data_IF_281125881764
#
_entry.id   IF_281125881764
#
_cell.length_a   1.000
_cell.length_b   1.000
_cell.length_c   1.000
_cell.angle_alpha   90.00
_cell.angle_beta   90.00
_cell.angle_gamma   90.00
#
_symmetry.space_group_name_H-M   'P 1'
#
loop_
_entity.id
_entity.type
_entity.pdbx_description
1 polymer ?
#
# COMPACT_ATOMS: atom_id res chain seq x y z
N UNK A 1 8.90 89.32 27.72
CA UNK A 1 9.04 88.32 29.42
C UNK A 1 7.52 87.92 29.64
N UNK A 2 6.84 86.88 29.28
CA UNK A 2 5.52 85.79 30.08
C UNK A 2 5.54 84.66 29.46
N UNK A 3 6.06 83.79 30.16
CA UNK A 3 5.85 82.22 29.69
C UNK A 3 4.68 81.77 30.01
N UNK A 4 3.56 81.45 29.27
CA UNK A 4 2.23 80.37 29.90
C UNK A 4 2.87 79.04 29.46
N UNK A 5 3.36 78.45 30.47
CA UNK A 5 3.16 76.73 30.54
C UNK A 5 1.53 76.23 30.19
N UNK A 6 1.52 75.40 29.10
CA UNK A 6 -0.08 74.94 28.92
C UNK A 6 0.59 73.14 28.73
N UNK A 7 -0.27 72.63 29.97
CA UNK A 7 0.00 71.10 30.33
C UNK A 7 -0.94 70.51 29.52
N UNK A 8 -0.42 69.77 28.80
CA UNK A 8 -1.21 69.22 27.41
C UNK A 8 -1.70 67.89 28.04
N UNK A 9 -2.52 67.19 28.84
CA UNK A 9 -2.73 65.78 29.05
C UNK A 9 -3.45 65.03 27.66
N UNK A 10 -2.38 64.46 27.63
CA UNK A 10 -2.86 63.14 26.73
C UNK A 10 -3.64 62.06 27.48
N UNK A 11 -4.95 62.32 26.78
CA UNK A 11 -5.92 61.12 27.05
C UNK A 11 -6.28 60.40 26.43
N UNK A 12 -5.17 59.12 26.29
CA UNK A 12 -5.09 57.74 25.69
C UNK A 12 -6.70 57.41 25.37
N UNK A 13 -6.87 56.95 24.45
CA UNK A 13 -8.02 56.09 23.82
C UNK A 13 -7.40 54.84 23.50
N UNK A 14 -7.94 54.02 24.56
CA UNK A 14 -7.68 52.57 25.51
C UNK A 14 -8.87 52.05 23.84
N UNK A 15 -8.61 51.61 22.80
CA UNK A 15 -9.54 50.69 22.68
C UNK A 15 -9.98 49.65 23.44
N UNK A 16 -10.81 49.13 24.21
CA UNK A 16 -11.62 48.06 25.07
C UNK A 16 -11.74 47.26 23.86
N UNK A 17 -11.04 46.31 23.66
CA UNK A 17 -11.42 45.24 22.99
C UNK A 17 -12.03 43.76 24.00
N UNK A 18 -13.87 43.90 23.96
CA UNK A 18 -14.50 43.06 24.58
C UNK A 18 -13.86 41.64 24.49
N UNK A 19 -12.46 41.44 25.24
CA UNK A 19 -12.12 39.64 25.35
C UNK A 19 -13.48 39.17 25.54
N UNK A 20 -13.78 38.18 24.57
CA UNK A 20 -14.94 37.53 24.59
C UNK A 20 -14.12 36.50 25.03
N UNK A 21 -15.12 35.79 26.33
CA UNK A 21 -14.58 34.29 26.99
C UNK A 21 -14.10 33.26 26.06
N UNK A 22 -12.92 32.88 25.66
CA UNK A 22 -12.51 31.48 25.21
C UNK A 22 -12.62 30.31 25.86
N UNK A 23 -13.67 29.85 25.67
CA UNK A 23 -13.62 28.64 26.02
C UNK A 23 -13.10 27.48 25.26
N UNK A 24 -13.10 26.11 26.02
CA UNK A 24 -12.83 24.40 24.64
C UNK A 24 -14.19 24.84 23.55
N UNK A 25 -14.20 24.69 22.35
CA UNK A 25 -15.03 23.90 21.48
C UNK A 25 -15.48 22.90 22.22
N UNK A 26 -16.99 22.49 21.75
CA UNK A 26 -17.25 20.85 21.99
C UNK A 26 -16.80 20.25 20.45
N UNK A 27 -16.65 20.85 19.07
CA UNK A 27 -15.96 20.05 18.07
C UNK A 27 -15.12 20.92 17.75
N UNK A 28 -13.55 20.70 18.21
CA UNK A 28 -12.70 21.40 17.40
C UNK A 28 -13.10 21.60 16.46
N UNK A 29 -12.16 22.72 15.49
CA UNK A 29 -11.71 22.92 13.96
C UNK A 29 -10.46 22.30 13.48
N UNK A 30 -10.79 22.06 12.28
CA UNK A 30 -9.60 21.31 11.57
C UNK A 30 -9.12 21.69 10.24
N UNK A 31 -8.76 22.10 9.62
CA UNK A 31 -8.01 21.91 8.15
C UNK A 31 -6.52 20.94 7.74
N UNK A 32 -6.72 20.98 6.66
CA UNK A 32 -5.52 19.60 6.02
C UNK A 32 -5.87 20.34 4.41
N UNK A 33 -4.61 20.44 3.63
CA UNK A 33 -4.38 20.63 2.80
C UNK A 33 -3.21 19.53 1.88
N UNK A 34 -3.58 19.00 0.91
CA UNK A 34 -2.99 17.83 0.09
C UNK A 34 -2.77 18.38 -1.31
N UNK A 35 -1.64 18.64 -1.99
CA UNK A 35 -0.81 18.74 -3.20
C UNK A 35 -1.11 16.85 -3.73
N UNK A 36 -1.69 16.86 -4.90
CA UNK A 36 -2.00 15.45 -5.58
C UNK A 36 -1.74 15.60 -7.02
N UNK A 37 -0.40 14.88 -7.53
CA UNK A 37 -0.18 15.58 -9.20
C UNK A 37 0.46 16.93 -9.06
N UNK A 38 -0.78 18.16 -9.61
CA UNK A 38 -0.12 19.25 -9.53
C UNK A 38 -1.03 20.14 -8.93
N UNK A 39 -2.38 19.60 -8.10
CA UNK A 39 -3.52 19.94 -7.49
C UNK A 39 -3.61 20.15 -6.30
N UNK A 40 -3.77 21.12 -6.04
CA UNK A 40 -4.14 21.58 -4.64
C UNK A 40 -5.59 20.88 -4.04
N UNK A 41 -5.70 20.30 -2.64
CA UNK A 41 -6.98 19.89 -2.38
C UNK A 41 -6.86 19.88 -0.95
N UNK A 42 -7.97 20.89 -0.32
CA UNK A 42 -8.07 21.58 0.83
C UNK A 42 -9.04 21.21 1.52
N UNK A 43 -8.87 20.94 2.78
CA UNK A 43 -10.38 20.78 3.38
C UNK A 43 -10.78 21.32 5.10
N UNK A 44 -11.58 22.35 4.86
CA UNK A 44 -12.03 22.87 6.68
C UNK A 44 -13.04 22.28 7.10
N UNK A 45 -13.12 21.51 8.39
CA UNK A 45 -14.25 21.25 9.11
C UNK A 45 -14.43 21.09 10.58
N UNK A 46 -15.28 21.12 11.47
CA UNK A 46 -15.62 21.03 12.79
C UNK A 46 -15.73 19.63 13.18
N UNK A 47 -15.00 18.81 14.11
CA UNK A 47 -14.79 17.53 14.59
C UNK A 47 -15.61 17.34 16.07
N UNK A 48 -17.13 16.75 15.69
CA UNK A 48 -17.98 16.55 16.46
C UNK A 48 -17.54 15.09 17.29
N UNK A 49 -17.30 15.29 18.37
CA UNK A 49 -17.32 13.61 19.47
C UNK A 49 -18.63 13.27 19.36
N UNK A 50 -18.40 11.53 19.70
CA UNK A 50 -19.25 10.79 19.71
C UNK A 50 -19.85 10.61 20.81
N UNK A 51 -19.08 10.54 22.07
CA UNK A 51 -19.61 10.66 23.52
C UNK A 51 -20.10 9.95 24.29
N UNK A 52 -20.20 8.41 23.85
CA UNK A 52 -21.11 7.19 23.96
C UNK A 52 -22.18 7.63 23.44
N UNK A 53 -22.70 8.20 22.39
CA UNK A 53 -24.03 8.30 21.91
C UNK A 53 -23.67 7.36 20.51
N UNK A 54 -25.00 6.91 20.13
CA UNK A 54 -25.08 5.89 18.75
C UNK A 54 -24.87 7.26 17.85
N UNK A 55 -24.19 7.49 17.16
CA UNK A 55 -24.42 8.39 16.09
C UNK A 55 -25.35 8.26 14.72
N UNK A 56 -25.18 7.09 13.87
CA UNK A 56 -26.11 6.87 12.56
C UNK A 56 -27.18 6.39 12.89
N UNK A 57 -28.58 7.16 12.79
CA UNK A 57 -29.26 6.20 12.80
C UNK A 57 -30.47 6.89 14.21
N UNK A 58 -29.33 7.71 14.73
CA UNK A 58 -29.79 8.23 16.32
C UNK A 58 -29.56 9.63 16.25
N UNK A 59 -27.95 10.43 16.65
CA UNK A 59 -28.23 11.96 16.20
C UNK A 59 -27.90 12.65 15.36
N UNK A 60 -27.34 11.51 13.77
CA UNK A 60 -27.79 12.26 12.49
C UNK A 60 -28.43 10.87 12.12
N UNK A 61 -30.09 11.42 12.04
CA UNK A 61 -31.01 10.21 11.38
C UNK A 61 -30.65 10.20 9.97
N UNK A 62 -31.06 8.62 9.69
CA UNK A 62 -31.10 8.35 8.68
C UNK A 62 -32.11 8.99 7.37
N UNK A 63 -31.80 8.60 6.28
CA UNK A 63 -32.70 9.90 4.90
C UNK A 63 -32.87 10.83 4.83
N UNK A 64 -32.36 12.05 6.51
CA UNK A 64 -32.18 13.23 6.76
C UNK A 64 -30.92 13.78 5.98
N UNK A 65 -30.97 15.06 5.74
CA UNK A 65 -29.71 15.81 4.99
C UNK A 65 -28.98 15.84 6.22
N UNK A 66 -27.84 16.19 6.32
CA UNK A 66 -26.27 16.27 7.64
C UNK A 66 -25.76 17.26 6.59
N UNK A 67 -25.24 18.43 7.58
CA UNK A 67 -24.57 19.34 7.31
C UNK A 67 -22.92 18.34 8.09
N UNK A 68 -22.48 17.47 7.06
CA UNK A 68 -21.25 16.77 7.37
C UNK A 68 -20.46 17.47 8.01
N UNK A 69 -20.35 17.15 9.94
CA UNK A 69 -19.31 17.88 10.41
C UNK A 69 -20.03 18.43 11.59
N UNK A 70 -19.60 19.47 12.56
CA UNK A 70 -20.89 20.32 12.69
C UNK A 70 -20.53 22.20 12.59
N UNK A 71 -20.55 23.08 13.63
CA UNK A 71 -21.13 24.31 13.41
C UNK A 71 -21.31 24.95 11.98
N UNK A 72 -20.08 25.09 11.59
CA UNK A 72 -20.23 25.50 9.87
C UNK A 72 -20.31 24.38 8.77
N UNK A 73 -20.18 24.41 7.35
CA UNK A 73 -20.20 23.45 6.71
C UNK A 73 -19.04 23.36 6.56
N UNK A 74 -18.72 22.04 6.25
CA UNK A 74 -17.56 21.52 5.61
C UNK A 74 -17.48 21.90 4.23
N UNK A 75 -15.94 22.11 3.93
CA UNK A 75 -15.21 23.06 2.74
C UNK A 75 -14.70 22.12 2.23
N UNK A 76 -14.53 21.59 1.00
CA UNK A 76 -13.49 20.96 -0.28
C UNK A 76 -13.18 22.32 -0.82
N UNK A 77 -11.87 22.54 -0.94
CA UNK A 77 -11.46 23.35 -2.03
C UNK A 77 -10.42 22.65 -2.70
N UNK A 78 -10.42 22.92 -3.73
CA UNK A 78 -9.64 22.00 -5.49
C UNK A 78 -9.17 23.41 -6.34
N UNK A 79 -8.22 23.23 -6.15
CA UNK A 79 -7.25 24.47 -6.55
C UNK A 79 -7.38 24.66 -8.66
N UNK A 80 -7.65 23.52 -9.18
CA UNK A 80 -8.23 23.10 -10.31
C UNK A 80 -9.42 22.05 -10.49
N UNK A 81 -9.42 21.66 -11.65
CA UNK A 81 -11.04 20.94 -12.20
C UNK A 81 -10.03 19.43 -11.59
N UNK A 82 -10.74 18.84 -11.12
CA UNK A 82 -10.81 17.73 -10.44
C UNK A 82 -11.92 16.41 -11.26
N UNK A 83 -11.97 15.07 -10.50
CA UNK A 83 -13.33 14.09 -10.68
C UNK A 83 -13.20 13.81 -9.77
N UNK A 84 -14.45 14.11 -9.09
CA UNK A 84 -15.04 13.26 -7.64
C UNK A 84 -15.98 12.39 -7.33
N UNK A 85 -15.64 10.72 -7.84
CA UNK A 85 -16.60 9.62 -7.62
C UNK A 85 -16.89 9.42 -8.96
N UNK A 86 -16.42 9.71 -10.06
CA UNK A 86 -16.36 9.88 -11.64
C UNK A 86 -17.04 11.23 -11.97
N UNK A 87 -17.39 12.30 -11.28
CA UNK A 87 -17.87 13.75 -11.72
C UNK A 87 -17.34 14.43 -11.73
N UNK A 88 -17.28 15.52 -12.67
CA UNK A 88 -16.24 16.38 -13.14
C UNK A 88 -16.57 17.52 -12.21
N UNK A 89 -15.71 18.28 -11.15
CA UNK A 89 -15.61 19.21 -10.28
C UNK A 89 -14.91 20.57 -10.80
N UNK A 90 -14.97 21.69 -10.98
CA UNK A 90 -14.22 22.66 -11.46
C UNK A 90 -13.34 23.57 -10.17
N UNK A 91 -12.35 24.26 -10.86
CA UNK A 91 -11.81 25.00 -9.82
C UNK A 91 -12.33 25.54 -8.78
N UNK A 92 -12.97 25.23 -7.01
CA UNK A 92 -13.52 26.69 -6.55
C UNK A 92 -13.29 25.82 -4.95
N UNK A 93 -14.17 26.32 -4.03
CA UNK A 93 -14.99 26.04 -2.88
C UNK A 93 -15.97 24.95 -2.80
N UNK A 94 -16.31 23.78 -2.25
CA UNK A 94 -17.70 23.69 -2.40
C UNK A 94 -17.70 22.83 -0.48
N UNK A 95 -19.30 23.04 -0.52
CA UNK A 95 -19.54 22.16 0.78
C UNK A 95 -19.61 20.73 0.90
N UNK A 96 -19.46 20.36 1.54
CA UNK A 96 -20.32 18.87 1.89
C UNK A 96 -21.22 18.58 2.54
N UNK A 97 -22.46 17.95 1.84
CA UNK A 97 -23.55 17.96 2.80
C UNK A 97 -23.53 16.29 2.56
N UNK A 98 -24.30 15.34 3.29
CA UNK A 98 -24.56 14.05 3.28
C UNK A 98 -26.25 13.07 4.02
N UNK A 99 -26.75 12.56 3.27
CA UNK A 99 -27.86 12.47 3.64
C UNK A 99 -27.71 10.66 4.02
N UNK A 100 -26.91 9.77 5.29
CA UNK A 100 -27.00 8.63 5.44
C UNK A 100 -28.24 7.73 5.49
N UNK A 101 -27.70 6.77 4.83
CA UNK A 101 -28.10 5.21 5.25
C UNK A 101 -27.61 4.54 5.54
N UNK A 102 -28.89 2.93 5.69
CA UNK A 102 -28.05 2.22 6.90
C UNK A 102 -27.53 1.27 5.82
N UNK A 103 -27.45 1.19 4.33
CA UNK A 103 -26.72 0.22 3.34
C UNK A 103 -25.96 1.17 2.00
N UNK A 104 -26.45 2.46 2.11
CA UNK A 104 -26.08 3.52 0.85
C UNK A 104 -26.20 4.86 1.66
N UNK A 105 -25.08 5.61 1.84
CA UNK A 105 -25.16 7.30 1.57
C UNK A 105 -25.04 7.99 0.25
N UNK A 106 -26.04 9.22 0.25
CA UNK A 106 -25.45 10.15 -0.63
C UNK A 106 -24.75 11.43 -0.29
N UNK A 107 -23.85 11.41 -1.39
CA UNK A 107 -22.79 12.83 -0.93
C UNK A 107 -23.15 13.54 -1.52
N UNK A 108 -23.73 15.23 -1.39
CA UNK A 108 -23.97 16.06 -2.09
C UNK A 108 -22.28 17.08 -1.97
N UNK A 109 -22.12 17.38 -3.21
CA UNK A 109 -21.05 18.87 -3.23
C UNK A 109 -22.02 19.58 -3.51
N UNK A 110 -21.94 20.92 -2.94
CA UNK A 110 -22.97 21.63 -3.03
C UNK A 110 -22.15 23.09 -3.62
N UNK A 111 -22.93 23.97 -3.77
CA UNK A 111 -22.16 25.32 -4.42
C UNK A 111 -22.19 26.68 -3.52
N UNK A 112 -23.35 26.67 -2.28
CA UNK A 112 -23.01 27.39 -1.34
C UNK A 112 -22.18 26.75 -0.01
N UNK A 113 -21.37 27.48 0.76
CA UNK A 113 -20.31 27.50 1.09
C UNK A 113 -20.67 27.90 2.56
N UNK A 114 -21.59 29.14 2.83
CA UNK A 114 -21.82 29.82 3.75
C UNK A 114 -22.81 29.40 5.07
N UNK A 115 -23.65 28.13 4.72
CA UNK A 115 -24.21 27.72 5.89
C UNK A 115 -24.02 27.18 6.99
N UNK A 116 -24.79 27.12 8.20
CA UNK A 116 -24.47 26.99 9.43
C UNK A 116 -25.70 26.31 9.96
N UNK A 117 -26.64 26.11 9.80
CA UNK A 117 -27.85 25.88 9.48
C UNK A 117 -28.82 24.99 8.14
N UNK A 118 -29.10 24.06 8.79
CA UNK A 118 -29.73 23.36 7.53
C UNK A 118 -31.35 23.28 7.82
N UNK A 119 -31.84 24.20 8.73
CA UNK A 119 -33.24 24.20 8.92
C UNK A 119 -34.32 24.96 7.90
N UNK A 120 -35.07 24.60 7.70
CA UNK A 120 -36.56 25.19 6.72
C UNK A 120 -35.57 24.79 5.30
N UNK A 121 -35.28 23.68 5.03
CA UNK A 121 -35.25 22.99 3.67
C UNK A 121 -33.57 23.72 2.66
N UNK A 122 -32.82 24.42 3.81
CA UNK A 122 -31.79 25.14 3.46
C UNK A 122 -30.83 24.57 2.43
N UNK A 123 -30.75 23.12 1.96
CA UNK A 123 -30.32 22.53 1.32
C UNK A 123 -31.10 22.17 0.31
N UNK A 124 -30.59 23.27 -1.13
CA UNK A 124 -31.58 23.13 -2.09
C UNK A 124 -31.01 22.32 -3.30
N UNK A 125 -31.40 21.26 -3.64
CA UNK A 125 -30.97 20.65 -5.57
C UNK A 125 -30.34 21.97 -6.30
N UNK A 126 -31.36 22.43 -6.33
CA UNK A 126 -30.60 23.49 -7.49
C UNK A 126 -29.46 23.76 -7.32
N UNK A 127 -28.43 23.99 -6.00
CA UNK A 127 -27.68 24.97 -5.97
C UNK A 127 -26.20 23.55 -5.90
N UNK A 128 -26.57 22.56 -5.58
CA UNK A 128 -25.67 21.19 -5.90
C UNK A 128 -24.92 21.46 -7.49
N UNK A 129 -23.60 20.92 -7.08
CA UNK A 129 -22.61 20.88 -7.98
C UNK A 129 -23.10 19.40 -8.93
N UNK A 130 -22.71 18.42 -7.89
CA UNK A 130 -23.88 17.11 -8.80
C UNK A 130 -24.13 16.17 -6.73
N UNK A 131 -24.39 15.03 -7.06
CA UNK A 131 -24.94 13.87 -6.23
C UNK A 131 -24.32 12.56 -6.30
N UNK A 132 -23.70 11.69 -5.57
CA UNK A 132 -23.23 10.41 -6.09
C UNK A 132 -23.35 9.78 -4.54
N UNK A 133 -24.22 7.96 -4.96
CA UNK A 133 -23.80 7.58 -3.26
C UNK A 133 -22.91 6.32 -3.58
N UNK A 134 -22.57 6.00 -2.77
CA UNK A 134 -21.70 5.15 -1.42
C UNK A 134 -21.86 4.54 -0.45
N UNK A 135 -21.20 3.44 -0.81
CA UNK A 135 -21.45 2.13 0.91
C UNK A 135 -20.47 2.82 1.80
N UNK A 136 -21.25 2.76 3.08
CA UNK A 136 -20.49 3.10 4.60
C UNK A 136 -20.01 1.53 4.82
N UNK A 137 -19.19 1.57 5.20
CA UNK A 137 -18.10 0.54 5.39
C UNK A 137 -18.00 0.37 7.34
N UNK A 138 -17.80 -0.89 7.66
CA UNK A 138 -18.14 -1.13 9.27
C UNK A 138 -16.77 -1.12 9.60
N UNK A 139 -16.33 -0.36 10.28
CA UNK A 139 -14.80 -0.04 10.71
C UNK A 139 -14.26 -0.30 12.30
N UNK A 140 -14.24 -1.84 12.29
CA UNK A 140 -13.35 -2.41 13.65
C UNK A 140 -13.25 -1.74 14.80
N UNK A 141 -12.50 -0.37 14.48
CA UNK A 141 -11.71 0.25 15.33
C UNK A 141 -12.76 1.46 15.37
N UNK A 142 -13.52 2.21 16.76
CA UNK A 142 -13.93 2.56 17.09
C UNK A 142 -13.38 4.47 16.96
N UNK A 143 -13.97 5.03 16.14
CA UNK A 143 -13.17 6.63 16.04
C UNK A 143 -14.36 7.56 16.73
N UNK A 144 -13.50 7.80 18.61
CA UNK A 144 -14.39 8.83 18.67
C UNK A 144 -15.13 10.29 18.39
N UNK A 145 -14.19 11.18 17.47
CA UNK A 145 -14.29 11.93 16.99
C UNK A 145 -14.16 11.93 15.41
N UNK A 146 -15.50 12.74 15.31
CA UNK A 146 -15.33 12.97 13.81
C UNK A 146 -14.31 13.12 12.82
N UNK A 147 -13.42 12.50 11.62
CA UNK A 147 -12.60 12.52 10.96
C UNK A 147 -12.93 12.98 9.60
N UNK A 148 -12.31 13.60 8.84
CA UNK A 148 -12.48 13.99 6.99
C UNK A 148 -10.72 13.72 7.03
N UNK A 149 -10.17 12.97 6.08
CA UNK A 149 -9.12 12.47 5.98
C UNK A 149 -8.75 12.41 4.71
N UNK A 150 -7.35 12.80 3.93
CA UNK A 150 -7.32 12.32 2.16
C UNK A 150 -6.44 10.56 2.87
N UNK A 151 -6.77 9.41 2.26
CA UNK A 151 -5.55 8.11 2.19
C UNK A 151 -5.41 7.93 0.75
N UNK A 152 -4.63 6.83 0.57
CA UNK A 152 -4.63 6.19 -0.49
C UNK A 152 -4.38 6.76 -1.22
N UNK A 153 -3.10 8.18 -1.62
CA UNK A 153 -2.26 9.01 -2.25
C UNK A 153 -1.67 8.33 -3.13
N UNK A 154 -1.92 8.24 -4.50
CA UNK A 154 -1.32 8.16 -5.73
C UNK A 154 -1.00 9.32 -6.48
N UNK A 155 0.06 8.88 -7.56
CA UNK A 155 0.53 10.14 -8.49
C UNK A 155 -0.43 11.30 -9.23
N UNK A 156 -1.83 10.42 -9.14
CA UNK A 156 -3.18 10.89 -9.85
C UNK A 156 -3.96 11.17 -8.98
N UNK A 157 -4.18 10.86 -7.60
CA UNK A 157 -5.53 10.59 -7.06
C UNK A 157 -5.58 10.42 -5.33
N UNK A 158 -6.38 10.45 -5.06
CA UNK A 158 -6.21 10.44 -3.27
C UNK A 158 -7.42 9.52 -3.22
N UNK A 159 -7.97 9.19 -1.94
CA UNK A 159 -9.48 8.84 -1.55
C UNK A 159 -10.06 9.73 0.04
N UNK A 160 -11.22 10.52 -0.51
CA UNK A 160 -11.19 11.24 0.21
C UNK A 160 -12.17 10.37 1.54
N UNK A 161 -11.80 10.13 2.61
CA UNK A 161 -12.19 9.21 3.79
C UNK A 161 -13.17 10.14 5.17
N UNK A 162 -14.68 9.59 5.27
CA UNK A 162 -15.03 10.29 6.42
C UNK A 162 -15.20 8.73 7.62
N UNK A 163 -14.81 9.45 8.85
CA UNK A 163 -14.97 8.04 9.67
C UNK A 163 -15.55 8.80 10.85
N UNK A 164 -16.58 8.03 11.70
CA UNK A 164 -17.00 8.12 12.98
C UNK A 164 -17.91 7.15 13.85
N UNK A 165 -17.43 6.72 14.59
CA UNK A 165 -17.57 5.55 15.43
C UNK A 165 -17.13 4.30 14.66
N UNK A 166 -18.36 3.44 14.39
CA UNK A 166 -17.72 2.21 13.31
C UNK A 166 -18.34 2.12 12.09
N UNK A 167 -18.71 3.84 11.77
CA UNK A 167 -18.92 3.88 10.15
C UNK A 167 -17.63 4.49 9.42
N UNK A 168 -17.17 4.10 8.36
CA UNK A 168 -16.47 4.45 7.22
C UNK A 168 -16.66 5.08 6.29
N UNK A 169 -16.96 6.01 5.64
CA UNK A 169 -17.32 6.15 4.08
C UNK A 169 -16.23 6.91 3.40
N UNK A 170 -15.71 6.22 1.89
CA UNK A 170 -14.66 6.81 1.53
C UNK A 170 -15.13 7.16 -0.53
N UNK A 171 -14.91 7.96 -0.81
CA UNK A 171 -14.53 7.91 -2.57
C UNK A 171 -13.42 8.69 -3.11
N UNK A 172 -13.23 7.97 -4.43
CA UNK A 172 -12.02 8.69 -5.36
C UNK A 172 -11.93 10.11 -5.34
N UNK A 173 -11.03 10.79 -5.62
CA UNK A 173 -11.06 12.37 -5.81
C UNK A 173 -9.24 12.13 -7.05
N UNK A 174 -9.62 12.27 -8.22
CA UNK A 174 -8.97 12.13 -9.39
C UNK A 174 -8.52 13.47 -10.45
N UNK A 175 -7.32 13.69 -10.03
CA UNK A 175 -6.57 14.97 -11.02
C UNK A 175 -5.96 14.68 -12.37
N UNK A 176 -5.92 15.59 -13.17
CA UNK A 176 -5.05 15.35 -14.46
C UNK A 176 -3.97 15.97 -14.30
N UNK A 177 -3.27 15.17 -14.45
CA UNK A 177 -1.48 15.18 -14.68
C UNK A 177 -1.14 14.75 -15.72
N UNK A 178 -0.95 14.04 -16.42
CA UNK A 178 -0.85 13.47 -18.18
C UNK A 178 -0.55 14.86 -18.77
N UNK A 179 -1.78 15.27 -19.26
CA UNK A 179 -2.18 16.48 -20.28
C UNK A 179 -0.80 17.42 -19.84
N UNK A 180 -1.04 17.78 -18.18
CA UNK A 180 0.24 18.63 -18.03
C UNK A 180 1.50 18.60 -18.28
N UNK A 181 1.54 17.51 -17.79
CA UNK A 181 3.26 16.83 -17.46
C UNK A 181 3.65 16.95 -19.13
N UNK A 182 3.12 16.28 -19.97
CA UNK A 182 2.97 16.56 -21.54
C UNK A 182 3.38 17.70 -21.72
N UNK A 183 2.21 18.95 -21.95
CA UNK A 183 2.43 20.13 -22.35
C UNK A 183 3.78 20.68 -21.52
N UNK A 184 4.57 20.74 -20.55
CA UNK A 184 5.29 21.21 -19.92
C UNK A 184 6.62 20.64 -20.86
N UNK A 185 6.66 18.86 -20.90
CA UNK A 185 7.89 18.20 -21.62
C UNK A 185 8.01 19.09 -22.88
N UNK A 186 6.54 19.04 -23.72
CA UNK A 186 6.95 19.79 -25.24
C UNK A 186 7.46 21.18 -24.59
N UNK A 187 6.88 22.01 -24.26
CA UNK A 187 7.77 23.33 -24.05
C UNK A 187 9.02 23.50 -23.18
N UNK A 188 9.42 22.42 -22.60
CA UNK A 188 11.23 22.18 -22.27
C UNK A 188 11.67 21.77 -23.57
N UNK A 189 11.08 20.94 -24.32
CA UNK A 189 11.65 20.47 -25.67
C UNK A 189 11.89 21.39 -26.35
N UNK A 190 10.59 22.38 -26.74
CA UNK A 190 11.13 23.78 -27.79
C UNK A 190 12.33 24.44 -27.04
N UNK A 191 12.56 24.63 -25.84
CA UNK A 191 13.44 25.36 -25.13
C UNK A 191 14.95 25.08 -25.08
N UNK A 192 15.24 23.98 -25.69
CA UNK A 192 16.18 22.85 -25.36
C UNK A 192 17.68 23.01 -25.22
N UNK A 193 18.04 24.68 -25.41
CA UNK A 193 19.26 25.35 -25.45
C UNK A 193 18.90 26.27 -23.45
N UNK A 194 17.85 26.24 -23.13
CA UNK A 194 18.05 26.85 -21.79
C UNK A 194 17.50 25.50 -20.36
N UNK A 195 17.39 24.26 -20.94
CA UNK A 195 16.62 23.10 -19.81
C UNK A 195 17.53 23.01 -18.94
N UNK A 196 17.61 23.01 -17.52
CA UNK A 196 18.61 22.25 -17.17
C UNK A 196 18.61 21.01 -16.60
N UNK A 197 20.09 20.41 -16.20
CA UNK A 197 19.72 18.85 -15.98
C UNK A 197 18.57 18.34 -14.95
N UNK A 198 18.38 19.13 -13.81
CA UNK A 198 17.21 18.06 -12.98
C UNK A 198 15.91 18.65 -13.70
N UNK A 199 16.14 19.14 -14.74
CA UNK A 199 14.12 19.60 -15.64
C UNK A 199 14.38 17.44 -16.66
N UNK A 200 15.53 17.81 -17.16
CA UNK A 200 15.51 16.61 -18.18
C UNK A 200 15.45 15.09 -17.07
N UNK A 201 15.99 15.18 -15.86
CA UNK A 201 15.71 13.95 -15.00
C UNK A 201 14.75 13.74 -14.59
N UNK A 202 13.70 14.46 -14.23
CA UNK A 202 12.33 14.93 -13.84
C UNK A 202 11.26 14.38 -15.38
N UNK A 203 11.66 15.02 -16.50
CA UNK A 203 10.98 14.53 -17.66
C UNK A 203 11.15 12.82 -18.04
N UNK A 204 12.64 12.35 -17.68
CA UNK A 204 12.79 10.85 -17.84
C UNK A 204 12.21 10.09 -17.06
N UNK A 205 12.05 10.58 -15.23
CA UNK A 205 11.58 9.92 -14.24
C UNK A 205 10.18 9.70 -14.48
N UNK A 206 9.62 10.78 -14.74
CA UNK A 206 8.18 10.57 -14.73
C UNK A 206 8.28 9.89 -16.17
N UNK A 207 8.13 9.58 -17.86
CA UNK A 207 8.20 8.32 -18.35
C UNK A 207 8.72 7.33 -17.82
N UNK A 208 9.10 6.87 -17.31
CA UNK A 208 9.36 5.63 -16.26
C UNK A 208 8.83 5.30 -15.76
N UNK A 209 8.55 6.20 -15.03
CA UNK A 209 7.21 5.83 -13.91
C UNK A 209 6.00 5.40 -14.02
N UNK A 210 5.57 6.17 -15.34
CA UNK A 210 4.72 6.05 -16.18
C UNK A 210 4.62 5.06 -17.24
N UNK A 211 5.47 4.30 -17.44
CA UNK A 211 5.43 3.04 -18.79
C UNK A 211 5.52 4.03 -20.06
N UNK A 212 5.51 5.13 -19.94
CA UNK A 212 5.65 6.07 -21.81
C UNK A 212 6.83 5.43 -22.62
N UNK A 213 7.10 7.01 -23.04
CA UNK A 213 8.26 6.63 -24.51
C UNK A 213 9.23 6.69 -23.70
N UNK A 214 10.29 5.26 -23.39
CA UNK A 214 11.36 4.70 -22.91
C UNK A 214 12.66 5.15 -23.73
N UNK A 215 12.52 5.71 -25.04
CA UNK A 215 13.48 6.42 -25.89
C UNK A 215 14.04 7.66 -25.60
N UNK A 216 12.60 8.50 -25.76
CA UNK A 216 12.78 9.72 -24.94
C UNK A 216 13.00 9.86 -23.49
N UNK A 217 12.72 8.91 -22.44
CA UNK A 217 13.02 8.71 -21.41
C UNK A 217 14.74 9.16 -21.13
N UNK A 218 15.51 7.63 -22.32
CA UNK A 218 16.83 7.86 -22.33
C UNK A 218 17.80 8.77 -23.16
N UNK A 219 16.96 9.21 -24.12
CA UNK A 219 17.52 10.74 -24.52
C UNK A 219 17.48 11.96 -23.46
N UNK A 220 16.52 11.96 -22.93
CA UNK A 220 16.22 13.16 -21.51
C UNK A 220 17.70 12.77 -20.67
N UNK A 221 18.09 11.52 -19.86
CA UNK A 221 18.77 11.02 -19.16
C UNK A 221 20.13 11.28 -19.74
N UNK A 222 20.39 11.14 -20.78
CA UNK A 222 21.68 11.15 -21.03
C UNK A 222 21.97 12.68 -21.52
N UNK A 223 20.64 13.46 -22.16
CA UNK A 223 21.18 14.77 -21.71
C UNK A 223 21.34 15.38 -20.46
N UNK A 224 20.55 14.81 -19.38
CA UNK A 224 20.79 15.58 -18.35
C UNK A 224 22.15 14.94 -17.53
N UNK A 225 22.71 13.52 -17.79
CA UNK A 225 24.84 13.38 -17.54
C UNK A 225 25.33 13.83 -18.44
N UNK A 226 25.20 14.32 -19.20
CA UNK A 226 26.06 15.58 -20.07
C UNK A 226 26.43 16.75 -19.56
N UNK A 227 25.69 17.12 -18.98
CA UNK A 227 25.63 18.33 -17.88
C UNK A 227 25.74 18.37 -16.70
N UNK A 228 25.99 17.19 -15.96
CA UNK A 228 25.77 16.60 -14.60
C UNK A 228 26.84 15.28 -14.48
N UNK A 229 28.19 15.76 -15.10
CA UNK A 229 29.10 14.29 -15.25
C UNK A 229 29.09 13.34 -13.51
N UNK A 230 29.24 12.31 -13.91
CA UNK A 230 28.84 11.32 -12.34
C UNK A 230 27.83 11.38 -11.55
N UNK A 231 27.22 12.01 -11.90
CA UNK A 231 25.52 12.20 -10.59
C UNK A 231 25.32 10.39 -10.69
N UNK A 232 25.61 10.18 -9.59
CA UNK A 232 25.25 8.70 -9.09
C UNK A 232 23.36 8.68 -9.29
N UNK A 233 22.84 9.32 -8.94
CA UNK A 233 21.52 9.78 -9.01
C UNK A 233 21.03 8.91 -10.51
N UNK A 234 21.17 10.06 -11.53
CA UNK A 234 21.04 9.83 -12.97
C UNK A 234 21.34 8.81 -13.55
N UNK A 235 22.67 8.32 -13.34
CA UNK A 235 22.68 6.66 -13.47
C UNK A 235 22.37 5.94 -13.23
N UNK A 236 21.91 5.87 -11.43
CA UNK A 236 20.56 5.17 -11.23
C UNK A 236 19.39 4.89 -11.94
N UNK A 237 18.89 6.29 -12.39
CA UNK A 237 17.70 6.50 -13.39
C UNK A 237 17.63 5.58 -14.53
N UNK A 238 19.01 5.95 -15.64
CA UNK A 238 19.22 5.78 -16.66
C UNK A 238 19.57 3.78 -16.60
N UNK A 239 20.07 3.47 -15.56
CA UNK A 239 19.97 2.00 -15.30
C UNK A 239 18.45 1.34 -15.36
N UNK A 240 17.86 1.74 -14.50
CA UNK A 240 16.17 1.67 -14.48
C UNK A 240 15.57 1.49 -15.86
N UNK A 241 15.94 2.45 -16.63
CA UNK A 241 15.87 2.98 -18.14
C UNK A 241 15.85 1.67 -18.63
N UNK A 242 17.14 1.07 -19.04
CA UNK A 242 17.85 0.68 -19.84
C UNK A 242 17.20 -0.92 -19.13
N UNK A 243 16.88 -1.35 -17.86
CA UNK A 243 15.94 -2.66 -17.35
C UNK A 243 14.86 -2.66 -17.92
N UNK A 244 13.99 -1.53 -18.05
CA UNK A 244 12.41 -1.44 -18.74
C UNK A 244 12.45 -1.64 -20.14
N UNK A 245 13.80 -0.97 -21.24
CA UNK A 245 13.96 -1.69 -22.36
C UNK A 245 14.69 -3.16 -22.64
N UNK A 246 14.41 -3.87 -21.56
CA UNK A 246 14.87 -5.23 -22.09
C UNK A 246 16.44 -5.56 -22.28
N UNK A 247 17.11 -3.90 -21.80
CA UNK A 247 18.54 -4.09 -21.92
C UNK A 247 19.20 -4.25 -20.31
N UNK A 248 19.67 -5.62 -20.29
CA UNK A 248 19.95 -6.52 -19.19
C UNK A 248 21.60 -6.22 -18.96
N UNK A 249 22.22 -6.16 -19.88
CA UNK A 249 23.65 -6.15 -19.70
C UNK A 249 24.10 -4.11 -19.25
N UNK A 250 23.53 -3.76 -20.26
CA UNK A 250 23.70 -2.15 -19.90
C UNK A 250 23.19 -1.63 -18.62
N UNK A 251 22.05 -1.98 -18.42
CA UNK A 251 21.11 -2.09 -17.10
C UNK A 251 22.36 -2.19 -15.81
N UNK A 252 22.96 -3.64 -15.90
CA UNK A 252 24.04 -3.91 -14.91
C UNK A 252 25.38 -3.06 -14.54
N UNK A 253 25.46 -2.96 -16.20
CA UNK A 253 26.65 -2.23 -16.45
C UNK A 253 26.83 -0.46 -15.49
N UNK A 254 25.41 0.30 -16.38
CA UNK A 254 25.23 1.06 -15.79
C UNK A 254 24.91 1.64 -13.99
N UNK A 255 24.55 0.44 -13.78
CA UNK A 255 24.37 0.95 -12.22
C UNK A 255 25.46 0.43 -11.26
N UNK A 256 26.23 -0.19 -12.04
CA UNK A 256 27.76 -0.47 -11.40
C UNK A 256 28.21 1.02 -11.06
N UNK A 257 28.43 1.76 -12.54
CA UNK A 257 28.98 2.98 -12.93
C UNK A 257 28.60 3.67 -11.62
N UNK A 258 27.49 3.74 -11.33
CA UNK A 258 26.46 4.78 -10.73
C UNK A 258 27.11 4.42 -9.14
N UNK A 259 27.30 3.27 -9.23
CA UNK A 259 27.51 2.67 -7.40
C UNK A 259 28.91 3.10 -7.10
N UNK A 260 29.80 3.43 -8.30
CA UNK A 260 31.39 3.91 -8.12
C UNK A 260 31.00 5.36 -7.94
N UNK A 261 30.35 6.46 -8.71
CA UNK A 261 30.09 7.55 -8.58
C UNK A 261 29.60 7.88 -6.94
N UNK A 262 28.32 6.89 -6.85
CA UNK A 262 27.88 7.15 -4.87
C UNK A 262 29.19 6.75 -4.01
N UNK A 263 29.74 6.10 -4.56
CA UNK A 263 31.17 5.30 -3.56
C UNK A 263 32.16 6.67 -3.27
N UNK A 264 32.68 7.42 -4.42
CA UNK A 264 33.27 8.33 -4.68
C UNK A 264 32.87 9.74 -4.43
N UNK A 265 31.69 10.31 -4.45
CA UNK A 265 31.05 10.63 -3.62
C UNK A 265 30.77 10.79 -2.21
N UNK A 266 31.17 9.60 -1.20
CA UNK A 266 30.57 9.35 -0.12
C UNK A 266 28.69 9.15 0.17
N UNK A 267 28.53 9.14 -0.74
CA UNK A 267 26.65 9.00 -0.44
C UNK A 267 26.02 7.60 0.08
N UNK A 268 26.10 7.51 1.33
CA UNK A 268 25.49 5.98 1.41
C UNK A 268 24.60 5.74 1.15
N UNK A 269 23.45 6.65 1.42
CA UNK A 269 22.42 6.08 0.47
C UNK A 269 22.32 5.95 -0.84
N UNK A 270 23.01 6.73 -1.96
CA UNK A 270 22.68 6.34 -2.66
C UNK A 270 23.84 4.78 -3.11
N UNK A 271 24.97 5.15 -2.49
CA UNK A 271 26.06 3.74 -2.49
C UNK A 271 25.02 2.52 -1.85
N UNK A 272 23.88 2.06 -1.49
CA UNK A 272 23.05 1.52 -0.68
C UNK A 272 21.51 0.91 -2.09
N UNK A 273 21.39 2.46 -2.43
CA UNK A 273 20.30 2.07 -3.57
C UNK A 273 20.87 1.84 -5.00
N UNK A 274 22.01 1.78 -5.36
CA UNK A 274 22.71 1.38 -6.70
C UNK A 274 23.06 -0.20 -6.02
N UNK A 275 24.16 -0.19 -5.17
CA UNK A 275 24.25 -1.95 -4.38
C UNK A 275 22.99 -3.17 -4.72
N UNK A 276 21.76 -2.54 -3.67
CA UNK A 276 20.40 -2.56 -3.56
C UNK A 276 19.87 -3.40 -4.79
N UNK A 277 20.01 -2.44 -6.07
CA UNK A 277 19.32 -2.34 -7.28
C UNK A 277 20.00 -3.26 -8.30
N UNK A 278 21.12 -2.98 -8.29
CA UNK A 278 22.14 -3.93 -9.10
C UNK A 278 22.24 -5.65 -8.59
N UNK A 279 22.18 -6.00 -7.12
CA UNK A 279 21.65 -7.23 -6.75
C UNK A 279 20.29 -7.77 -7.51
N UNK A 280 19.90 -7.06 -7.16
CA UNK A 280 18.06 -7.16 -7.69
C UNK A 280 18.26 -7.39 -9.86
N UNK A 281 18.91 -6.90 -10.28
CA UNK A 281 19.33 -6.65 -11.04
C UNK A 281 20.21 -8.50 -11.61
N UNK A 282 20.80 -8.61 -11.13
CA UNK A 282 21.70 -9.88 -10.98
C UNK A 282 20.92 -10.81 -10.05
N UNK A 283 19.76 -10.24 -9.69
CA UNK A 283 19.21 -11.81 -8.77
C UNK A 283 17.36 -11.04 -9.42
N UNK A 284 17.34 -10.85 -10.25
CA UNK A 284 15.91 -11.02 -10.77
C UNK A 284 14.76 -12.28 -10.12
N UNK A 285 13.50 -11.87 -10.06
CA UNK A 285 12.60 -12.98 -9.78
C UNK A 285 13.41 -14.26 -10.85
N UNK A 286 13.95 -15.20 -9.60
CA UNK A 286 14.59 -15.97 -10.32
C UNK A 286 14.24 -16.16 -12.04
N UNK A 287 15.00 -15.91 -13.23
CA UNK A 287 15.22 -16.69 -14.29
C UNK A 287 15.87 -17.76 -13.93
N UNK A 288 14.34 -18.52 -14.26
CA UNK A 288 15.21 -20.23 -14.29
C UNK A 288 16.21 -20.67 -15.02
N UNK A 289 17.61 -19.87 -14.21
CA UNK A 289 18.89 -20.42 -14.76
C UNK A 289 18.52 -21.67 -15.06
N UNK A 290 18.76 -22.27 -16.29
CA UNK A 290 18.57 -23.59 -16.73
C UNK A 290 19.95 -24.15 -15.94
N UNK A 291 20.86 -24.11 -15.30
CA UNK A 291 21.83 -24.43 -14.60
C UNK A 291 21.77 -23.92 -13.05
N UNK A 292 20.89 -23.64 -12.19
CA UNK A 292 20.24 -23.87 -11.23
C UNK A 292 20.56 -25.41 -10.80
N UNK A 293 21.24 -25.88 -9.52
CA UNK A 293 21.28 -27.56 -9.06
C UNK A 293 19.91 -28.18 -8.61
N UNK A 294 18.42 -26.93 -8.42
CA UNK A 294 17.37 -26.88 -8.31
C UNK A 294 16.11 -27.11 -9.33
N UNK A 295 16.65 -26.97 -10.22
CA UNK A 295 16.12 -26.87 -11.33
C UNK A 295 14.93 -28.11 -11.74
N UNK A 296 15.22 -29.35 -11.36
CA UNK A 296 14.26 -30.43 -11.54
C UNK A 296 13.23 -30.58 -10.72
N UNK A 297 13.84 -29.87 -9.18
CA UNK A 297 12.89 -30.05 -8.14
C UNK A 297 11.72 -29.08 -8.45
N UNK A 298 11.78 -28.33 -9.66
CA UNK A 298 10.40 -26.99 -10.03
C UNK A 298 10.04 -26.91 -11.42
N UNK A 299 10.68 -28.33 -12.27
CA UNK A 299 9.90 -28.64 -13.74
C UNK A 299 8.92 -29.24 -13.53
N UNK A 300 8.54 -29.80 -11.95
CA UNK A 300 6.63 -30.18 -12.45
C UNK A 300 5.82 -30.32 -11.01
N UNK A 301 4.43 -30.30 -11.01
CA UNK A 301 4.01 -30.66 -9.53
C UNK A 301 4.43 -31.26 -8.83
N UNK A 302 5.05 -32.53 -9.44
CA UNK A 302 5.53 -33.76 -8.74
C UNK A 302 7.10 -33.20 -8.40
N UNK A 303 7.46 -33.15 -8.68
CA UNK A 303 9.09 -32.68 -8.29
C UNK A 303 8.69 -31.85 -6.90
N UNK A 304 7.83 -31.00 -7.44
CA UNK A 304 8.16 -29.02 -6.21
C UNK A 304 7.59 -29.71 -4.69
N UNK A 305 6.57 -30.48 -5.10
CA UNK A 305 5.61 -31.04 -4.00
C UNK A 305 6.94 -32.32 -3.44
N UNK A 306 7.38 -33.08 -3.98
CA UNK A 306 8.24 -34.33 -3.78
C UNK A 306 9.57 -33.37 -2.90
N UNK A 307 10.48 -32.21 -3.56
CA UNK A 307 11.18 -31.59 -2.33
C UNK A 307 10.91 -30.62 -1.78
N UNK A 308 9.72 -30.16 -1.94
CA UNK A 308 8.97 -29.50 -0.77
C UNK A 308 9.03 -30.54 0.78
N UNK A 309 8.62 -31.48 0.72
CA UNK A 309 8.82 -32.87 2.13
C UNK A 309 10.64 -33.33 2.04
N UNK A 310 11.53 -33.37 1.10
CA UNK A 310 12.47 -33.80 0.82
C UNK A 310 13.55 -32.44 1.73
N UNK A 311 13.35 -31.36 1.33
CA UNK A 311 14.24 -30.85 1.68
C UNK A 311 14.07 -30.80 3.46
N UNK A 312 13.06 -30.39 4.25
CA UNK A 312 12.90 -30.60 5.50
C UNK A 312 13.13 -32.23 6.33
N UNK A 313 13.15 -32.73 5.16
CA UNK A 313 13.55 -34.46 5.90
C UNK A 313 15.16 -34.34 6.14
N UNK A 314 15.34 -35.38 7.08
CA UNK A 314 16.39 -35.86 7.70
C UNK A 314 17.16 -35.80 8.93
N UNK A 315 18.12 -36.95 8.73
CA UNK A 315 18.32 -37.74 9.69
C UNK A 315 18.66 -36.49 11.34
N UNK A 316 18.46 -36.84 12.49
CA UNK A 316 19.49 -35.89 13.51
C UNK A 316 21.09 -36.19 13.52
N UNK A 317 21.23 -34.44 13.17
CA UNK A 317 22.44 -33.88 13.15
C UNK A 317 22.71 -33.79 11.66
N UNK A 318 22.08 -34.33 10.67
CA UNK A 318 21.74 -33.78 9.45
C UNK A 318 21.23 -32.23 9.08
N UNK A 319 22.21 -31.38 8.69
CA UNK A 319 22.16 -29.67 8.21
C UNK A 319 20.83 -29.78 6.68
N UNK A 320 20.19 -28.83 7.04
CA UNK A 320 18.69 -28.89 5.38
C UNK A 320 19.50 -27.99 5.03
N UNK A 321 18.94 -27.53 3.69
CA UNK A 321 19.19 -27.23 2.57
C UNK A 321 18.58 -26.20 2.31
N UNK A 322 18.98 -25.07 2.82
CA UNK A 322 17.60 -23.83 3.36
C UNK A 322 17.77 -22.72 1.88
N UNK A 323 18.58 -22.85 1.04
CA UNK A 323 19.12 -22.27 -0.52
C UNK A 323 18.08 -23.33 -1.02
N UNK A 324 18.33 -24.58 -1.15
CA UNK A 324 17.07 -25.55 -1.95
C UNK A 324 15.47 -25.02 -1.66
N UNK A 325 15.33 -25.53 -0.22
CA UNK A 325 14.10 -24.83 0.28
C UNK A 325 13.79 -23.28 0.13
N UNK A 326 14.21 -22.29 0.06
CA UNK A 326 13.64 -20.94 -0.54
C UNK A 326 13.48 -21.06 -1.65
N UNK A 327 14.42 -21.73 -2.96
CA UNK A 327 14.31 -21.63 -3.96
C UNK A 327 12.84 -22.37 -4.45
N UNK A 328 11.91 -23.02 -3.75
CA UNK A 328 11.00 -23.41 -3.58
C UNK A 328 9.61 -22.17 -4.08
N UNK A 329 10.17 -21.02 -3.49
CA UNK A 329 8.62 -20.47 -2.65
C UNK A 329 9.14 -19.30 -3.63
N UNK A 330 7.90 -18.47 -3.71
CA UNK A 330 7.62 -17.02 -3.93
C UNK A 330 8.13 -16.09 -2.80
N UNK A 331 8.61 -14.86 -3.39
CA UNK A 331 9.48 -14.11 -2.58
C UNK A 331 8.42 -13.78 -1.11
N UNK A 332 7.06 -13.61 -1.49
CA UNK A 332 5.97 -13.45 -0.34
C UNK A 332 5.27 -14.54 0.29
N UNK A 333 5.97 -16.06 -0.09
CA UNK A 333 4.94 -16.91 0.51
C UNK A 333 4.96 -16.92 2.12
N UNK A 334 3.61 -17.47 2.07
CA UNK A 334 3.51 -17.59 3.83
C UNK A 334 3.43 -19.35 4.08
N UNK A 335 3.51 -19.11 5.00
CA UNK A 335 3.79 -20.90 5.58
C UNK A 335 2.61 -20.40 7.12
N UNK A 336 1.46 -20.94 7.02
CA UNK A 336 0.87 -21.14 8.20
C UNK A 336 0.34 -22.08 9.00
N UNK A 337 1.09 -22.50 9.98
CA UNK A 337 0.33 -23.43 10.94
C UNK A 337 -0.49 -23.02 11.95
N UNK A 338 -1.85 -23.97 11.74
CA UNK A 338 -2.78 -24.00 12.70
C UNK A 338 -2.70 -24.33 14.05
N UNK A 339 -2.45 -24.17 15.13
CA UNK A 339 -2.42 -24.87 16.90
C UNK A 339 -4.01 -24.25 17.44
N UNK A 340 -4.18 -25.32 18.23
CA UNK A 340 -5.11 -25.09 19.56
C UNK A 340 -4.53 -24.07 20.29
N UNK A 341 -4.82 -22.97 21.44
CA UNK A 341 -5.33 -22.46 22.08
C UNK A 341 -5.06 -22.26 23.29
N UNK A 342 -5.17 -22.31 24.17
CA UNK A 342 -5.23 -23.03 25.56
C UNK A 342 -6.35 -22.16 26.19
N UNK A 343 -6.96 -21.34 25.10
CA UNK A 343 -8.72 -20.78 26.00
C UNK A 343 -9.47 -21.67 24.95
N UNK A 344 -9.08 -22.66 24.03
CA UNK A 344 -10.32 -23.65 22.89
C UNK A 344 -9.93 -22.68 21.62
N UNK A 345 -9.32 -21.69 21.39
CA UNK A 345 -9.77 -21.67 19.72
C UNK A 345 -8.74 -21.66 19.34
N UNK A 346 -8.95 -21.83 18.19
CA UNK A 346 -7.83 -22.15 16.71
C UNK A 346 -7.41 -20.83 16.62
N UNK A 347 -5.77 -21.03 16.84
CA UNK A 347 -4.83 -19.48 16.78
C UNK A 347 -4.08 -20.03 14.98
N UNK A 348 -3.52 -19.23 14.87
CA UNK A 348 -2.14 -19.66 13.88
C UNK A 348 -1.57 -18.85 13.93
N UNK A 349 -0.18 -19.07 13.30
CA UNK A 349 0.71 -17.94 12.90
C UNK A 349 1.20 -17.64 11.20
N UNK A 350 1.90 -17.04 10.63
CA UNK A 350 2.37 -16.14 9.21
C UNK A 350 3.73 -16.27 9.41
N UNK A 351 4.42 -17.22 8.62
CA UNK A 351 5.78 -16.93 8.69
C UNK A 351 6.45 -16.59 7.06
N UNK A 352 7.13 -16.05 6.57
CA UNK A 352 8.36 -16.32 5.30
C UNK A 352 8.65 -17.60 5.84
N UNK A 353 9.30 -17.96 4.00
CA UNK A 353 10.12 -19.53 4.17
C UNK A 353 11.20 -19.34 4.69
N UNK A 354 11.65 -17.76 4.82
CA UNK A 354 13.24 -17.60 5.59
C UNK A 354 12.32 -17.79 7.40
N UNK A 355 11.22 -17.25 7.62
CA UNK A 355 11.11 -17.34 8.88
C UNK A 355 10.92 -18.85 9.75
N UNK A 356 10.33 -19.43 8.84
CA UNK A 356 10.34 -20.95 9.03
C UNK A 356 11.52 -21.59 9.25
N UNK A 357 12.61 -21.42 8.44
CA UNK A 357 13.66 -21.91 8.10
C UNK A 357 14.68 -21.40 9.57
N UNK A 358 15.07 -20.27 10.15
CA UNK A 358 15.40 -20.01 11.17
C UNK A 358 14.68 -20.15 12.95
N UNK A 359 13.71 -20.66 12.89
CA UNK A 359 12.31 -20.74 13.81
C UNK A 359 12.68 -22.20 13.97
N UNK A 360 12.64 -23.29 12.58
CA UNK A 360 12.38 -24.57 12.97
C UNK A 360 13.37 -25.33 12.83
N UNK A 361 14.74 -24.77 11.68
CA UNK A 361 15.80 -25.51 11.05
C UNK A 361 16.44 -26.11 12.28
N UNK A 362 16.85 -25.10 13.71
CA UNK A 362 17.65 -26.42 14.67
C UNK A 362 17.19 -27.01 15.17
N UNK A 363 15.86 -27.14 15.16
CA UNK A 363 14.92 -27.96 16.10
C UNK A 363 14.90 -29.59 15.29
N UNK A 364 14.88 -29.10 13.85
CA UNK A 364 14.66 -30.27 12.82
C UNK A 364 15.80 -30.88 12.60
N UNK A 365 17.15 -30.30 12.73
CA UNK A 365 18.45 -31.23 12.83
C UNK A 365 18.78 -31.49 14.39
N UNK A 366 18.03 -30.92 15.69
CA UNK A 366 18.35 -31.70 16.62
C UNK A 366 17.68 -32.81 16.98
N UNK A 367 16.69 -33.29 16.61
CA UNK A 367 15.23 -34.27 16.76
C UNK A 367 16.05 -35.53 15.75
N UNK A 368 16.13 -35.00 14.66
CA UNK A 368 15.77 -35.57 13.27
C UNK A 368 14.52 -35.68 12.89
N UNK A 369 13.89 -35.26 11.78
CA UNK A 369 12.68 -35.47 11.32
C UNK A 369 12.79 -35.98 10.01
N UNK A 370 11.91 -36.32 9.39
CA UNK A 370 11.39 -36.72 7.91
C UNK A 370 9.80 -36.90 7.95
N UNK A 371 8.96 -36.05 6.93
CA UNK A 371 8.08 -35.87 6.64
C UNK A 371 7.38 -36.28 5.05
N UNK A 372 6.72 -37.09 4.88
CA UNK A 372 6.38 -38.03 4.45
C UNK A 372 5.19 -38.02 3.62
N UNK A 373 4.60 -37.61 2.49
CA UNK A 373 3.47 -37.59 1.64
C UNK A 373 2.94 -38.64 1.41
N UNK A 374 1.64 -39.01 1.78
CA UNK A 374 0.91 -40.41 1.98
C UNK A 374 -0.53 -40.30 0.63
N UNK A 375 -0.64 -39.02 0.49
CA UNK A 375 -1.53 -38.82 -0.21
C UNK A 375 -1.86 -37.88 -0.71
N UNK A 376 -2.83 -37.55 -1.69
CA UNK A 376 -2.69 -36.00 -2.28
C UNK A 376 -4.18 -35.91 -3.14
N UNK A 377 -4.63 -34.54 -3.00
CA UNK A 377 -6.07 -33.98 -3.71
C UNK A 377 -5.54 -33.09 -4.82
N UNK A 378 -5.55 -32.87 -6.16
CA UNK A 378 -5.29 -31.47 -7.07
C UNK A 378 -6.25 -30.58 -7.49
N UNK A 379 -6.29 -29.79 -7.09
CA UNK A 379 -7.75 -28.87 -8.03
C UNK A 379 -6.69 -27.68 -8.78
N UNK A 380 -6.90 -28.37 -10.45
CA UNK A 380 -6.29 -27.21 -10.91
C UNK A 380 -7.24 -26.36 -11.95
N UNK A 381 -6.50 -24.55 -12.34
CA UNK A 381 -7.39 -23.91 -13.53
C UNK A 381 -6.50 -22.90 -13.86
N UNK A 382 -5.90 -23.21 -14.84
CA UNK A 382 -4.54 -22.93 -15.77
C UNK A 382 -3.18 -22.42 -14.67
N UNK A 383 -2.78 -21.22 -14.43
CA UNK A 383 -1.60 -21.35 -13.35
C UNK A 383 -2.22 -21.19 -12.11
N UNK A 384 -3.26 -21.42 -11.47
CA UNK A 384 -4.22 -21.55 -9.97
C UNK A 384 -4.21 -22.97 -9.96
N UNK A 385 -2.56 -23.76 -8.94
CA UNK A 385 -3.63 -24.88 -8.18
C UNK A 385 -3.20 -25.38 -6.75
N UNK A 386 -4.12 -26.34 -6.66
CA UNK A 386 -4.31 -26.43 -5.24
C UNK A 386 -3.48 -27.73 -4.72
N UNK A 387 -3.58 -27.96 -3.63
CA UNK A 387 -3.28 -29.51 -3.41
C UNK A 387 -3.58 -29.45 -1.66
N UNK A 388 -4.24 -30.19 -1.82
CA UNK A 388 -4.28 -30.99 -0.08
C UNK A 388 -3.52 -32.23 0.34
N UNK A 389 -2.38 -31.99 0.73
CA UNK A 389 -1.51 -32.94 1.16
C UNK A 389 -1.49 -33.82 1.80
N UNK A 390 -1.73 -35.51 2.56
CA UNK A 390 -1.88 -35.77 3.67
C UNK A 390 -0.26 -36.24 4.25
N UNK A 391 0.06 -36.04 5.08
CA UNK A 391 1.70 -35.90 6.00
C UNK A 391 1.48 -37.06 6.84
N UNK A 392 2.75 -37.57 6.95
CA UNK A 392 3.00 -38.66 8.04
C UNK A 392 4.97 -38.20 8.30
N UNK A 393 4.67 -37.75 9.62
CA UNK A 393 6.20 -37.69 10.61
C UNK A 393 6.57 -38.36 11.20
N UNK A 394 8.02 -38.27 10.91
CA UNK A 394 8.80 -39.80 11.70
C UNK A 394 10.30 -38.74 11.85
N UNK A 395 10.93 -39.92 13.08
CA UNK A 395 11.80 -38.96 13.72
C UNK A 395 13.85 -39.34 13.00
N UNK A 396 13.55 -40.55 12.26
CA UNK A 396 14.34 -41.15 11.68
C UNK A 396 13.26 -41.91 10.37
N UNK A 397 14.36 -42.15 9.33
CA UNK A 397 13.59 -42.84 8.29
C UNK A 397 13.45 -44.54 8.33
N UNK A 398 14.53 -44.85 9.33
CA UNK A 398 13.93 -46.18 9.94
C UNK A 398 12.70 -46.19 11.09
N UNK A 399 12.17 -45.07 11.28
CA UNK A 399 11.13 -45.40 12.08
C UNK A 399 9.52 -45.86 11.01
N UNK A 400 9.40 -47.26 11.77
CA UNK A 400 7.98 -48.01 11.25
C UNK A 400 6.79 -47.42 11.38
N UNK A 401 6.39 -46.54 12.15
CA UNK A 401 5.18 -45.41 12.91
C UNK A 401 5.43 -44.03 13.02
N UNK A 402 4.59 -43.37 12.27
CA UNK A 402 4.79 -41.86 12.73
C UNK A 402 4.39 -41.32 13.94
N UNK A 403 5.70 -39.97 14.42
CA UNK A 403 5.15 -39.30 15.90
C UNK A 403 3.75 -38.58 15.45
N UNK A 404 3.60 -37.97 14.28
CA UNK A 404 2.92 -37.22 13.85
C UNK A 404 1.71 -37.02 12.24
N UNK A 405 0.58 -36.78 12.30
CA UNK A 405 0.01 -37.00 11.24
C UNK A 405 -0.61 -35.30 10.80
N UNK A 406 -0.63 -35.43 9.71
CA UNK A 406 -1.92 -33.62 9.02
C UNK A 406 -2.02 -33.54 7.96
N UNK A 407 -2.95 -32.52 7.79
CA UNK A 407 -2.65 -32.18 6.18
C UNK A 407 -2.05 -30.73 5.87
N UNK A 408 -1.05 -30.53 4.82
CA UNK A 408 -0.81 -29.07 4.00
C UNK A 408 -2.06 -28.75 2.93
N UNK A 409 -2.67 -27.77 3.18
CA UNK A 409 -3.13 -27.17 1.95
C UNK A 409 -2.32 -25.87 1.20
N UNK A 410 -1.71 -26.64 0.62
CA UNK A 410 -0.67 -25.89 -0.38
C UNK A 410 -1.20 -25.08 -1.32
N UNK A 411 -0.71 -24.09 -1.72
CA UNK A 411 -1.01 -23.12 -3.33
C UNK A 411 -0.07 -23.20 -4.23
N UNK A 412 0.12 -23.64 -5.29
CA UNK A 412 1.31 -23.39 -5.79
C UNK A 412 0.68 -22.58 -7.50
N UNK A 413 1.67 -21.66 -8.02
CA UNK A 413 1.51 -20.84 -9.31
C UNK A 413 2.38 -22.15 -9.95
N UNK A 414 2.28 -22.32 -11.06
CA UNK A 414 2.77 -22.53 -12.83
C UNK A 414 2.61 -21.18 -13.72
N UNK A 415 4.19 -20.87 -13.84
CA UNK A 415 4.35 -19.72 -14.64
C UNK A 415 4.01 -20.03 -16.30
N UNK A 416 4.17 -20.79 -16.28
CA UNK A 416 4.80 -21.36 -17.80
C UNK A 416 6.27 -21.55 -17.77
N UNK A 417 7.02 -21.49 -17.06
CA UNK A 417 8.44 -21.70 -16.70
C UNK A 417 8.47 -22.61 -15.88
N UNK A 418 8.03 -22.78 -14.81
CA UNK A 418 8.56 -23.47 -13.66
C UNK A 418 7.48 -23.55 -12.63
N UNK A 419 7.70 -24.59 -11.20
CA UNK A 419 6.79 -24.12 -10.24
C UNK A 419 7.05 -23.16 -9.31
N UNK A 420 6.09 -22.69 -8.58
CA UNK A 420 6.26 -22.37 -6.97
C UNK A 420 5.42 -22.71 -6.28
N UNK A 421 5.93 -22.61 -4.59
CA UNK A 421 4.78 -22.88 -3.50
C UNK A 421 4.46 -21.02 -3.20
N UNK A 422 3.06 -20.83 -3.02
CA UNK A 422 2.43 -19.62 -2.66
C UNK A 422 2.18 -19.37 -1.88
N UNK A 423 1.72 -20.47 -0.70
CA UNK A 423 1.35 -20.76 0.29
C UNK A 423 1.05 -21.75 1.16
N UNK A 424 1.81 -22.20 2.49
CA UNK A 424 1.53 -23.77 3.24
C UNK A 424 0.47 -23.23 3.99
N UNK A 425 -0.56 -23.77 4.35
CA UNK A 425 -1.32 -23.59 5.70
C UNK A 425 -1.90 -24.63 5.77
N UNK A 426 -1.69 -25.39 6.89
CA UNK A 426 -1.51 -26.81 7.25
C UNK A 426 -1.79 -27.38 9.17
N UNK A 427 -2.53 -28.03 9.31
CA UNK A 427 -3.05 -28.74 10.30
C UNK A 427 -2.77 -30.01 10.57
N UNK A 428 -2.35 -30.26 12.06
CA UNK A 428 -1.75 -31.69 12.61
C UNK A 428 -2.97 -32.27 12.83
N UNK A 429 -3.42 -33.32 13.02
CA UNK A 429 -4.24 -34.36 13.14
C UNK A 429 -4.29 -34.33 14.92
N UNK A 430 -5.22 -34.73 15.16
CA UNK A 430 -5.84 -34.82 16.86
C UNK A 430 -7.07 -35.41 17.04
N UNK A 431 -7.31 -35.90 18.14
CA UNK A 431 -8.96 -36.75 18.53
C UNK A 431 -9.40 -35.73 18.57
N UNK A 432 -9.41 -34.78 18.05
CA UNK A 432 -10.66 -33.27 17.92
C UNK A 432 -10.91 -33.47 16.44
N UNK A 433 -9.62 -33.92 15.55
CA UNK A 433 -9.52 -33.65 14.18
C UNK A 433 -9.41 -34.43 13.59
N UNK A 434 -9.75 -35.99 13.64
CA UNK A 434 -9.20 -37.08 12.91
C UNK A 434 -8.78 -36.87 11.25
N UNK A 435 -7.78 -37.15 10.86
CA UNK A 435 -7.98 -37.22 9.49
C UNK A 435 -9.48 -37.91 8.49
N UNK A 436 -9.97 -37.35 7.85
CA UNK A 436 -10.73 -37.98 7.07
C UNK A 436 -10.74 -38.79 5.89
N UNK A 437 -11.41 -39.43 5.94
CA UNK A 437 -10.89 -41.14 4.74
C UNK A 437 -10.29 -40.74 3.41
N UNK A 438 -11.37 -39.72 2.86
CA UNK A 438 -10.94 -39.17 1.66
C UNK A 438 -9.66 -38.36 1.53
N UNK A 439 -8.69 -37.90 2.01
CA UNK A 439 -7.74 -37.71 2.40
C UNK A 439 -6.59 -38.83 2.88
N UNK A 440 -6.98 -39.84 2.88
CA UNK A 440 -5.93 -41.17 3.08
C UNK A 440 -5.83 -42.28 1.88
N UNK A 441 -4.43 -42.78 1.70
CA UNK A 441 -4.76 -43.54 0.63
C UNK A 441 -5.66 -44.74 0.65
N UNK A 442 -6.28 -45.38 -0.42
CA UNK A 442 -7.32 -46.41 -0.71
C UNK A 442 -6.55 -47.44 -0.56
#
# INVERSE_FOLDING_TARGET
MKYFILFLSLCGFSFLYAQDLRTPTLSPFAELSQEVGLTEISLSYARPSAKGRTIFGDLVPYGEVWRTGANASTKLTVSEAVTVAGNSLPAGTYALYTIPGPTEWTIIVHKNTGMRSIAGDAVKPENDAFRFTVRPIYNPLMVETFTIQFTDISTNSLQLQLSWEHTIVRFPIEVEVDAKIAAQMADMEAEAAGVSDRALFRAAEYNLHNQRDLNQAMTWIDAALAKSENNFRYGLLKAKIYAAMGMAEQAVATVREANEWATAAGNANYMEQTAVYLASLENGPEEASENSPYAEDVSSLDHILAALYDVISGEAGEARDWDRFNHLFIADAQLMPSRPRADGRIGYSVLSPTDYANNAGAWLVENGFFEKEIHRSVEEYGSLVHAFSTYESYRSEADEAPFARGINSIQLLNDGQRWWVVSIYWLGESEAWPLPERYLPK
#
